data_IF_160194700242
#
_entry.id   IF_160194700242
#
_cell.length_a   1.000
_cell.length_b   1.000
_cell.length_c   1.000
_cell.angle_alpha   90.00
_cell.angle_beta   90.00
_cell.angle_gamma   90.00
#
_symmetry.space_group_name_H-M   'P 1'
#
loop_
_entity.id
_entity.type
_entity.pdbx_description
1 polymer ?
#
# COMPACT_ATOMS: atom_id res chain seq x y z
N UNK A 1 -30.03 -23.42 35.79
CA UNK A 1 -29.36 -22.72 34.83
C UNK A 1 -28.08 -21.39 35.33
N UNK A 2 -26.94 -21.77 34.89
CA UNK A 2 -25.82 -20.59 35.55
C UNK A 2 -25.46 -20.34 34.35
N UNK A 3 -25.61 -19.38 34.03
CA UNK A 3 -24.87 -18.41 32.73
C UNK A 3 -23.23 -17.93 32.90
N UNK A 4 -22.65 -18.52 32.79
CA UNK A 4 -21.38 -18.70 32.02
C UNK A 4 -21.21 -16.98 31.29
N UNK A 5 -20.59 -15.85 32.18
CA UNK A 5 -20.43 -14.21 30.93
C UNK A 5 -19.17 -15.14 30.12
N UNK A 6 -19.25 -15.27 29.21
CA UNK A 6 -17.52 -14.34 28.50
C UNK A 6 -16.81 -13.20 28.55
N UNK A 7 -16.20 -13.13 29.24
CA UNK A 7 -15.30 -12.03 29.53
C UNK A 7 -14.47 -11.73 28.25
N UNK A 8 -14.97 -10.84 27.35
CA UNK A 8 -14.21 -10.66 26.13
C UNK A 8 -12.64 -10.43 26.76
N UNK A 9 -11.53 -10.42 26.38
CA UNK A 9 -10.08 -10.32 26.42
C UNK A 9 -10.15 -8.83 25.17
N UNK A 10 -9.36 -8.04 26.15
CA UNK A 10 -8.88 -6.60 25.36
C UNK A 10 -8.15 -7.25 23.75
N UNK A 11 -8.65 -6.51 23.10
CA UNK A 11 -7.84 -6.60 21.82
C UNK A 11 -6.51 -6.14 21.79
N UNK A 12 -5.22 -6.46 21.42
CA UNK A 12 -4.09 -6.40 21.73
C UNK A 12 -4.10 -5.72 20.16
N UNK A 13 -3.83 -4.12 19.72
CA UNK A 13 -3.87 -4.11 18.07
C UNK A 13 -2.29 -4.86 17.82
N UNK A 14 -2.69 -5.50 16.74
CA UNK A 14 -1.46 -6.58 16.09
C UNK A 14 -0.70 -4.78 15.56
N UNK A 15 0.98 -4.77 15.56
CA UNK A 15 1.77 -3.73 14.93
C UNK A 15 1.49 -3.76 13.19
N UNK A 16 1.50 -5.14 12.82
CA UNK A 16 1.32 -5.41 11.36
C UNK A 16 2.66 -4.81 10.38
N UNK A 17 3.44 -5.59 11.54
CA UNK A 17 5.12 -5.18 10.73
C UNK A 17 5.54 -6.57 10.30
N UNK A 18 5.17 -7.63 10.18
CA UNK A 18 5.63 -8.90 9.03
C UNK A 18 4.67 -8.68 8.06
N UNK A 19 5.02 -9.81 7.31
CA UNK A 19 4.29 -10.27 5.73
C UNK A 19 3.19 -11.24 6.39
N UNK A 20 3.38 -12.05 7.56
CA UNK A 20 2.45 -13.02 7.66
C UNK A 20 1.13 -11.94 8.25
N UNK A 21 1.37 -11.10 8.65
CA UNK A 21 0.41 -9.81 9.20
C UNK A 21 -0.29 -9.11 8.34
N UNK A 22 0.20 -8.45 7.33
CA UNK A 22 0.20 -7.47 6.51
C UNK A 22 -0.55 -8.35 5.14
N UNK A 23 0.15 -9.61 4.70
CA UNK A 23 -0.31 -10.22 3.46
C UNK A 23 -1.66 -10.26 2.97
N UNK A 24 -2.42 -10.73 4.06
CA UNK A 24 -4.20 -10.86 4.09
C UNK A 24 -5.05 -9.82 3.88
N UNK A 25 -4.09 -8.34 4.13
CA UNK A 25 -4.81 -7.30 4.53
C UNK A 25 -4.54 -6.55 2.97
N UNK A 26 -3.23 -6.93 2.49
CA UNK A 26 -3.06 -6.55 1.00
C UNK A 26 -3.57 -7.30 -0.28
N UNK A 27 -3.71 -8.57 0.05
CA UNK A 27 -4.27 -9.74 -0.39
C UNK A 27 -6.14 -9.46 -0.76
N UNK A 28 -6.71 -8.94 0.15
CA UNK A 28 -8.23 -8.61 0.66
C UNK A 28 -8.34 -7.28 -0.35
N UNK A 29 -7.48 -6.29 -0.30
CA UNK A 29 -7.61 -4.89 -0.72
C UNK A 29 -6.84 -4.51 -2.09
N UNK A 30 -6.16 -5.57 -2.61
CA UNK A 30 -5.53 -5.40 -3.80
C UNK A 30 -6.21 -4.93 -4.94
N UNK A 31 -7.11 -4.12 -5.05
CA UNK A 31 -8.04 -3.35 -6.03
C UNK A 31 -7.85 -2.06 -5.45
N UNK A 32 -7.55 -1.74 -4.33
CA UNK A 32 -7.07 -0.38 -3.68
C UNK A 32 -5.51 -0.32 -3.29
N UNK A 33 -4.82 -1.05 -3.95
CA UNK A 33 -3.12 -0.96 -3.96
C UNK A 33 -2.61 0.54 -4.70
N UNK A 34 -3.11 1.03 -5.47
CA UNK A 34 -2.87 2.45 -6.16
C UNK A 34 -4.39 2.81 -6.68
N UNK A 35 -4.05 4.51 -6.25
CA UNK A 35 -5.09 5.23 -6.82
C UNK A 35 -4.47 6.16 -7.71
N UNK A 36 -5.64 6.83 -8.73
CA UNK A 36 -4.91 8.16 -9.54
C UNK A 36 -5.83 9.33 -9.10
N UNK A 37 -5.11 10.58 -9.26
CA UNK A 37 -6.30 11.65 -9.28
C UNK A 37 -5.59 12.34 -10.37
N UNK A 38 -6.89 13.28 -10.87
CA UNK A 38 -6.63 14.26 -11.38
C UNK A 38 -6.51 15.70 -10.66
N UNK A 39 -4.61 16.49 -10.67
CA UNK A 39 -4.86 17.29 -9.71
C UNK A 39 -3.69 18.27 -9.90
N UNK A 40 -4.06 19.74 -10.04
CA UNK A 40 -3.12 20.91 -10.69
C UNK A 40 -2.44 20.69 -11.88
N UNK A 41 -3.14 20.42 -12.92
CA UNK A 41 -2.54 19.59 -14.36
C UNK A 41 -2.01 18.65 -14.95
N UNK A 42 -2.07 17.65 -13.56
CA UNK A 42 -0.96 16.40 -13.51
C UNK A 42 -1.90 15.25 -12.96
N UNK A 43 -1.53 14.14 -13.42
CA UNK A 43 -2.21 12.46 -12.73
C UNK A 43 -1.18 12.76 -11.65
N UNK A 44 -1.47 12.29 -10.35
CA UNK A 44 -1.25 11.86 -9.15
C UNK A 44 -1.19 10.30 -8.99
N UNK A 45 -0.27 9.47 -9.11
CA UNK A 45 -0.61 8.27 -9.06
C UNK A 45 -0.05 7.77 -7.72
N UNK A 46 -0.99 7.50 -6.40
CA UNK A 46 -0.83 7.39 -4.97
C UNK A 46 -0.25 5.58 -4.77
N UNK A 47 0.31 5.77 -3.87
CA UNK A 47 1.07 4.26 -3.56
C UNK A 47 0.59 4.24 -1.89
N UNK A 48 -0.14 5.55 -1.31
CA UNK A 48 -0.78 5.86 0.06
C UNK A 48 -1.06 4.02 0.82
N UNK A 49 -2.33 3.72 -0.12
CA UNK A 49 -2.80 2.37 0.83
C UNK A 49 -1.63 1.33 1.07
N UNK A 50 -0.48 1.22 0.34
CA UNK A 50 0.70 0.41 0.43
C UNK A 50 1.45 1.14 1.54
N UNK A 51 2.09 2.19 1.83
CA UNK A 51 2.60 2.82 2.47
C UNK A 51 1.94 2.49 4.42
N UNK A 52 0.51 2.22 3.97
CA UNK A 52 -0.32 1.94 5.54
C UNK A 52 0.25 1.06 5.83
N UNK A 53 0.56 -0.44 5.26
CA UNK A 53 1.07 -1.70 5.12
C UNK A 53 2.46 -2.21 5.39
N UNK A 54 3.20 -0.77 4.64
CA UNK A 54 4.98 -1.13 3.93
C UNK A 54 5.73 -2.00 5.21
N UNK A 55 5.72 -1.57 6.35
CA UNK A 55 6.89 -2.79 7.74
C UNK A 55 6.57 -4.17 6.91
N UNK A 56 5.39 -4.98 6.02
CA UNK A 56 5.71 -6.24 5.91
C UNK A 56 6.22 -6.47 4.56
N UNK A 57 6.58 -5.16 4.18
CA UNK A 57 7.48 -5.52 2.17
C UNK A 57 8.16 -5.09 2.39
N UNK A 58 9.03 -5.22 1.74
CA UNK A 58 10.33 -5.25 1.37
C UNK A 58 10.83 -4.71 0.22
N UNK A 59 9.60 -4.70 -0.47
CA UNK A 59 10.08 -3.73 -2.02
C UNK A 59 8.41 -3.70 -2.66
N UNK A 60 8.15 -2.55 -3.62
CA UNK A 60 7.10 -2.12 -4.54
C UNK A 60 7.98 -1.62 -5.53
N UNK A 61 7.67 -2.39 -6.63
CA UNK A 61 7.61 -2.46 -7.81
C UNK A 61 6.70 -1.71 -8.85
N UNK A 62 6.81 -0.59 -9.77
CA UNK A 62 5.53 -0.55 -10.94
C UNK A 62 5.81 -0.47 -12.29
N UNK A 63 5.29 -0.93 -12.98
CA UNK A 63 5.54 0.49 -14.61
C UNK A 63 4.29 1.52 -14.67
N UNK A 64 4.38 2.14 -15.92
CA UNK A 64 3.01 2.43 -16.12
C UNK A 64 2.92 2.50 -18.10
N UNK A 65 1.97 2.18 -17.95
CA UNK A 65 1.46 2.01 -19.80
C UNK A 65 2.43 0.90 -20.18
N UNK A 66 3.04 -0.53 -19.33
CA UNK A 66 3.92 -1.31 -20.29
C UNK A 66 5.69 -0.19 -20.35
N UNK A 67 5.94 0.58 -19.70
CA UNK A 67 7.43 0.91 -20.02
C UNK A 67 8.29 0.51 -18.92
N UNK A 68 9.54 1.06 -18.43
CA UNK A 68 10.60 0.21 -17.71
C UNK A 68 9.98 0.19 -16.15
N UNK A 69 10.24 -0.86 -15.63
CA UNK A 69 9.74 -1.13 -14.25
C UNK A 69 10.80 -0.39 -13.51
N UNK A 70 10.06 0.69 -12.60
CA UNK A 70 10.66 1.61 -11.30
C UNK A 70 10.31 0.63 -9.94
N UNK A 71 11.26 1.33 -9.09
CA UNK A 71 11.16 1.11 -7.60
C UNK A 71 10.23 1.72 -7.31
N UNK A 72 9.21 1.86 -6.68
CA UNK A 72 8.90 2.96 -5.19
C UNK A 72 9.19 3.21 -4.57
N UNK A 73 9.67 4.70 -3.61
CA UNK A 73 10.47 4.81 -2.29
C UNK A 73 9.66 4.71 -1.23
N UNK A 74 9.67 3.07 -0.43
CA UNK A 74 8.98 3.13 0.67
C UNK A 74 9.92 4.34 2.08
N UNK A 75 9.01 4.78 2.98
CA UNK A 75 9.75 5.32 3.50
C UNK A 75 10.03 3.93 4.76
N UNK A 76 10.56 3.79 5.80
CA UNK A 76 11.28 3.34 6.72
C UNK A 76 10.28 2.73 7.34
N UNK A 77 10.01 1.21 8.17
CA UNK A 77 9.06 0.94 8.94
C UNK A 77 9.70 1.53 10.66
N UNK A 78 8.84 2.38 11.64
CA UNK A 78 9.64 2.95 12.73
C UNK A 78 9.15 1.95 13.55
N UNK A 79 9.70 1.08 13.64
CA UNK A 79 9.76 0.03 14.50
C UNK A 79 9.82 0.42 16.06
N UNK A 80 10.02 1.52 16.26
CA UNK A 80 10.69 2.08 17.83
C UNK A 80 9.44 2.97 18.35
N UNK A 81 8.50 3.43 17.12
CA UNK A 81 7.41 3.85 17.59
C UNK A 81 5.61 3.59 18.10
N UNK A 82 5.26 3.46 18.59
CA UNK A 82 3.52 3.14 19.00
C UNK A 82 2.79 2.07 17.36
N UNK A 83 3.10 3.68 16.24
CA UNK A 83 2.68 2.82 15.19
C UNK A 83 3.65 3.11 13.83
N UNK A 84 4.32 1.64 14.13
CA UNK A 84 5.31 1.65 13.29
C UNK A 84 5.07 1.80 11.88
N UNK A 85 3.84 1.89 11.08
CA UNK A 85 2.94 2.13 9.80
C UNK A 85 2.98 3.30 9.32
N UNK A 86 2.54 4.43 10.52
CA UNK A 86 2.33 5.34 10.51
C UNK A 86 3.33 6.23 9.10
N UNK A 87 2.30 6.86 7.95
CA UNK A 87 3.09 7.49 6.73
C UNK A 87 3.10 9.07 7.61
N UNK A 88 4.31 9.11 7.12
CA UNK A 88 5.16 10.65 7.72
C UNK A 88 5.63 11.80 6.37
N UNK A 89 5.81 10.90 5.41
CA UNK A 89 6.00 11.81 4.06
C UNK A 89 6.99 12.76 4.21
N UNK A 90 8.07 12.72 5.44
CA UNK A 90 9.21 13.32 5.64
C UNK A 90 10.14 13.72 4.26
N UNK A 91 10.17 12.37 3.86
CA UNK A 91 11.52 12.83 2.56
C UNK A 91 10.80 12.47 1.37
N UNK A 92 9.60 11.87 1.31
CA UNK A 92 9.15 11.13 -0.10
C UNK A 92 7.48 11.31 0.20
N UNK A 93 7.32 11.63 -0.82
CA UNK A 93 5.53 11.85 -1.28
C UNK A 93 5.16 10.75 -1.23
N UNK A 94 3.84 9.87 -0.64
CA UNK A 94 2.73 9.07 -1.31
C UNK A 94 2.43 9.02 -2.65
N UNK A 95 2.84 9.62 -3.11
CA UNK A 95 2.51 9.86 -4.94
C UNK A 95 3.68 10.14 -6.03
N UNK A 96 3.57 9.75 -7.01
CA UNK A 96 4.40 10.37 -8.53
C UNK A 96 3.81 10.82 -9.34
N UNK A 97 3.90 11.91 -9.66
CA UNK A 97 3.50 13.18 -10.57
C UNK A 97 3.72 12.57 -12.35
N UNK A 98 2.76 12.31 -13.24
CA UNK A 98 2.70 12.25 -14.31
C UNK A 98 1.97 13.38 -15.41
N UNK A 99 2.29 13.90 -16.28
CA UNK A 99 1.59 14.59 -17.35
C UNK A 99 0.01 14.25 -17.22
N UNK A 100 -0.88 15.25 -17.30
CA UNK A 100 -2.44 15.13 -17.52
C UNK A 100 -2.67 13.88 -17.91
N UNK A 101 -3.65 13.03 -17.88
CA UNK A 101 -4.39 12.09 -18.79
C UNK A 101 -3.14 11.14 -19.44
N UNK A 102 -1.77 10.95 -18.64
CA UNK A 102 -1.05 10.06 -19.72
C UNK A 102 -0.86 8.82 -18.80
N UNK A 103 -1.40 8.34 -17.73
CA UNK A 103 -1.33 7.65 -16.97
C UNK A 103 -2.58 6.65 -17.22
N UNK A 104 -2.55 5.38 -17.94
CA UNK A 104 -3.64 4.32 -18.78
C UNK A 104 -3.76 3.25 -18.31
N UNK A 105 -2.16 2.59 -17.56
CA UNK A 105 -2.51 1.45 -16.74
C UNK A 105 -1.06 1.68 -16.11
N UNK A 106 -1.03 0.87 -15.03
CA UNK A 106 -0.05 0.83 -13.63
C UNK A 106 -0.06 -1.06 -13.76
N UNK A 107 1.14 -1.40 -13.21
CA UNK A 107 1.22 -2.63 -12.83
C UNK A 107 1.96 -2.27 -11.55
N UNK A 108 1.59 -3.23 -10.56
CA UNK A 108 2.50 -3.05 -9.31
C UNK A 108 2.78 -4.80 -8.67
N UNK A 109 4.11 -5.23 -8.32
CA UNK A 109 4.59 -6.25 -7.85
C UNK A 109 5.33 -5.64 -6.52
N UNK A 110 4.53 -6.77 -5.47
CA UNK A 110 4.89 -6.70 -4.57
C UNK A 110 5.59 -7.69 -3.38
N UNK A 111 6.81 -7.18 -2.76
CA UNK A 111 7.90 -8.40 -2.26
C UNK A 111 7.66 -8.24 -0.67
N UNK A 112 7.42 -8.79 -0.11
CA UNK A 112 7.17 -8.98 1.05
C UNK A 112 8.45 -9.27 1.98
N UNK A 113 8.37 -9.30 3.22
CA UNK A 113 10.07 -9.54 3.72
C UNK A 113 10.52 -10.51 4.53
N UNK A 114 9.74 -11.46 4.09
CA UNK A 114 9.80 -13.14 3.39
C UNK A 114 9.98 -13.36 2.70
N UNK A 115 10.15 -12.10 1.62
CA UNK A 115 10.81 -13.06 0.30
C UNK A 115 9.46 -13.57 -1.06
N UNK A 116 8.50 -13.45 -0.03
CA UNK A 116 7.14 -14.16 -1.02
C UNK A 116 6.75 -12.53 -2.27
N UNK A 117 5.85 -12.78 -2.94
CA UNK A 117 5.31 -11.89 -3.93
C UNK A 117 4.05 -11.77 -4.36
N UNK A 118 3.26 -10.75 -4.29
CA UNK A 118 1.84 -10.51 -5.01
C UNK A 118 2.04 -9.84 -6.12
N UNK A 119 1.16 -9.52 -6.86
CA UNK A 119 1.09 -8.72 -8.43
C UNK A 119 0.00 -8.16 -8.59
N UNK A 120 -0.62 -6.97 -8.90
CA UNK A 120 -1.66 -6.91 -9.40
C UNK A 120 -1.07 -5.26 -10.95
N UNK A 121 -2.57 -5.39 -11.71
CA UNK A 121 -2.81 -4.91 -12.89
C UNK A 121 -3.82 -3.82 -13.09
N UNK A 122 -3.81 -2.24 -13.48
CA UNK A 122 -4.54 -1.31 -13.17
C UNK A 122 -5.05 -0.78 -14.34
N UNK A 123 -6.12 -0.78 -14.85
CA UNK A 123 -6.50 0.14 -15.56
C UNK A 123 -6.90 1.67 -14.79
N UNK A 124 -6.69 2.60 -15.67
CA UNK A 124 -6.90 4.28 -15.45
C UNK A 124 -8.63 4.20 -14.79
N UNK A 125 -9.43 3.38 -15.23
CA UNK A 125 -11.04 4.01 -15.11
C UNK A 125 -11.28 3.06 -13.60
N UNK A 126 -10.23 2.15 -13.09
CA UNK A 126 -10.24 1.44 -11.86
C UNK A 126 -9.93 1.99 -10.78
N UNK A 127 -9.01 3.08 -10.97
CA UNK A 127 -8.45 3.70 -10.13
C UNK A 127 -8.08 4.80 -10.02
N UNK A 128 -8.76 6.04 -10.58
CA UNK A 128 -9.03 7.21 -11.22
C UNK A 128 -10.06 7.75 -9.94
N UNK A 129 -9.94 8.57 -8.37
CA UNK A 129 -10.41 8.80 -8.08
C UNK A 129 -11.69 10.21 -8.71
N UNK A 130 -12.75 9.76 -8.70
CA UNK A 130 -13.87 10.44 -9.08
C UNK A 130 -14.25 12.05 -8.15
#
# INVERSE_FOLDING_TARGET
MTALGALASPAVSQPFTTAAEVRPILDATQANWVALREYDGQDLLYFTHLLAWRCGLEQVQFSVNGGDVQIFELEPCYMDEAQPNAIKATDSLPFLNFPLNSVEQVDVTLTYDDGATASGSYARANILMN
#
